data_IF_194842015945
#
_entry.id   IF_194842015945
#
_cell.length_a   1.000
_cell.length_b   1.000
_cell.length_c   1.000
_cell.angle_alpha   90.00
_cell.angle_beta   90.00
_cell.angle_gamma   90.00
#
_symmetry.space_group_name_H-M   'P 1'
#
loop_
_entity.id
_entity.type
_entity.pdbx_description
1 polymer ?
#
# COMPACT_ATOMS: atom_id res chain seq x y z
N UNK A 1 -8.14 19.49 31.96
CA UNK A 1 -8.88 18.78 31.25
C UNK A 1 -8.28 18.08 29.46
N UNK A 2 -7.64 17.05 30.05
CA UNK A 2 -6.72 16.69 28.32
C UNK A 2 -8.15 15.69 27.69
N UNK A 3 -8.86 16.62 26.44
CA UNK A 3 -9.06 15.34 25.97
C UNK A 3 -8.93 14.42 25.55
N UNK A 4 -9.95 13.07 25.66
CA UNK A 4 -9.51 11.86 25.46
C UNK A 4 -8.41 11.69 23.62
N UNK A 5 -7.21 11.41 23.97
CA UNK A 5 -6.49 10.78 22.37
C UNK A 5 -6.46 9.47 22.75
N UNK A 6 -7.80 8.81 22.00
CA UNK A 6 -7.82 7.52 21.99
C UNK A 6 -7.03 7.13 20.88
N UNK A 7 -5.69 6.87 21.26
CA UNK A 7 -4.41 6.27 21.05
C UNK A 7 -4.84 4.74 20.18
N UNK A 8 -4.81 4.74 18.83
CA UNK A 8 -4.80 3.28 17.98
C UNK A 8 -3.26 2.98 18.39
N UNK A 9 -3.20 2.32 19.38
CA UNK A 9 -1.87 2.02 19.80
C UNK A 9 -1.45 0.77 18.29
N UNK A 10 -0.55 1.18 17.56
CA UNK A 10 -0.09 0.52 16.46
C UNK A 10 1.21 -0.14 16.90
N UNK A 11 0.86 -1.65 16.22
CA UNK A 11 2.64 -2.27 16.58
C UNK A 11 2.88 -2.89 15.20
N UNK A 12 4.43 -2.49 15.15
CA UNK A 12 4.62 -2.73 13.31
C UNK A 12 4.16 -2.12 12.31
N UNK A 13 4.63 -0.95 12.46
CA UNK A 13 3.94 -0.08 11.09
C UNK A 13 5.12 0.23 10.58
N UNK A 14 5.29 -0.34 8.63
CA UNK A 14 6.38 -0.66 8.20
C UNK A 14 6.24 0.51 6.74
N UNK A 15 4.92 0.92 6.38
CA UNK A 15 4.84 1.87 5.21
C UNK A 15 3.56 2.69 5.58
N UNK A 16 4.15 3.71 5.34
CA UNK A 16 2.86 5.37 5.48
C UNK A 16 3.06 6.12 4.05
N UNK A 17 2.10 6.65 3.65
CA UNK A 17 1.88 7.58 1.90
C UNK A 17 1.16 8.15 2.23
N UNK A 18 1.00 9.71 1.57
CA UNK A 18 -0.05 10.50 1.58
C UNK A 18 -0.47 10.64 0.27
N UNK A 19 -1.61 11.02 0.48
CA UNK A 19 -2.42 11.04 -0.95
C UNK A 19 -1.77 12.96 -1.81
N UNK A 20 -1.89 12.75 -2.95
CA UNK A 20 -1.29 13.58 -3.74
C UNK A 20 -1.79 15.57 -3.12
N UNK A 21 -3.23 15.33 -2.66
CA UNK A 21 -3.55 16.63 -2.41
C UNK A 21 -3.45 16.63 -0.82
N UNK A 22 -2.68 16.01 -0.46
CA UNK A 22 -2.25 15.57 1.47
C UNK A 22 -3.53 15.56 2.25
N UNK A 23 -4.77 15.32 1.86
CA UNK A 23 -5.72 15.03 2.91
C UNK A 23 -6.08 13.93 3.71
N UNK A 24 -5.49 12.74 2.78
CA UNK A 24 -5.32 11.32 3.15
C UNK A 24 -3.59 11.12 3.83
N UNK A 25 -3.52 10.25 4.69
CA UNK A 25 -2.33 9.32 5.03
C UNK A 25 -2.64 7.84 5.26
N UNK A 26 -2.10 6.89 4.18
CA UNK A 26 -2.34 5.59 4.36
C UNK A 26 -1.20 5.04 5.01
N UNK A 27 -1.59 3.63 5.95
CA UNK A 27 -0.53 2.89 6.96
C UNK A 27 -0.89 1.89 6.97
N UNK A 28 -0.14 1.01 6.40
CA UNK A 28 -0.23 -0.61 6.45
C UNK A 28 0.78 -0.48 8.34
N UNK A 29 -0.18 -2.07 8.47
CA UNK A 29 -0.64 -2.28 9.63
C UNK A 29 -0.13 -3.88 9.81
N UNK A 30 0.75 -4.53 10.08
CA UNK A 30 1.16 -6.05 9.17
C UNK A 30 1.29 -7.00 9.84
N UNK A 31 1.18 -6.42 11.52
CA UNK A 31 0.83 -7.27 12.38
C UNK A 31 -0.71 -8.19 12.90
N UNK A 32 -1.26 -6.95 11.93
CA UNK A 32 -2.73 -6.97 12.12
C UNK A 32 -3.74 -6.87 10.82
N UNK A 33 -2.87 -7.25 9.30
CA UNK A 33 -3.33 -7.41 8.13
C UNK A 33 -3.90 -6.54 7.87
N UNK A 34 -3.93 -5.22 8.28
CA UNK A 34 -4.77 -3.79 7.52
C UNK A 34 -3.70 -3.24 6.84
N UNK A 35 -4.71 -2.40 6.43
CA UNK A 35 -4.51 -1.27 5.48
C UNK A 35 -5.11 -0.08 5.99
N UNK A 36 -5.02 1.03 6.65
CA UNK A 36 -5.76 2.36 7.33
C UNK A 36 -5.72 3.60 6.27
N UNK A 37 -6.47 3.81 6.20
CA UNK A 37 -6.48 5.06 5.76
C UNK A 37 -6.98 6.33 6.92
N UNK A 38 -6.63 7.22 6.98
CA UNK A 38 -6.69 8.43 8.17
C UNK A 38 -6.78 10.01 7.26
N UNK A 39 -7.12 11.01 7.65
CA UNK A 39 -7.19 11.99 7.58
C UNK A 39 -5.94 12.19 8.06
N UNK A 40 -5.58 13.63 7.23
CA UNK A 40 -4.21 14.38 7.90
C UNK A 40 -3.84 14.66 9.06
N UNK A 41 -4.84 14.67 10.30
CA UNK A 41 -5.02 14.77 11.56
C UNK A 41 -4.91 13.29 12.06
N UNK A 42 -4.81 12.22 11.65
CA UNK A 42 -4.52 10.57 12.33
C UNK A 42 -6.13 10.09 12.79
N UNK A 43 -7.08 10.71 12.04
CA UNK A 43 -8.67 10.13 12.35
C UNK A 43 -8.93 9.01 11.30
N UNK A 44 -9.18 8.35 12.05
CA UNK A 44 -9.49 6.85 10.97
C UNK A 44 -10.73 6.92 9.95
N UNK A 45 -10.46 6.94 8.63
CA UNK A 45 -11.14 7.13 7.60
C UNK A 45 -11.91 5.72 7.37
N UNK A 46 -11.08 4.58 6.94
CA UNK A 46 -11.33 3.76 6.93
C UNK A 46 -10.62 2.26 7.02
N UNK A 47 -10.70 1.57 7.07
CA UNK A 47 -9.91 0.22 7.03
C UNK A 47 -10.01 -0.78 6.30
N UNK A 48 -9.20 -1.11 5.66
CA UNK A 48 -9.41 -2.36 4.18
C UNK A 48 -8.70 -3.41 5.23
N UNK A 49 -9.27 -4.72 4.89
CA UNK A 49 -8.95 -6.37 5.59
C UNK A 49 -9.19 -6.98 4.11
N UNK A 50 -8.34 -8.00 4.03
CA UNK A 50 -8.48 -9.09 2.71
C UNK A 50 -7.59 -10.25 3.56
N UNK A 51 -7.98 -11.32 3.51
CA UNK A 51 -7.52 -12.72 3.88
C UNK A 51 -5.90 -12.11 2.95
N UNK A 52 -5.63 -11.94 2.06
CA UNK A 52 -4.57 -11.99 0.88
C UNK A 52 -3.41 -10.47 1.79
N UNK A 53 -4.12 -9.71 2.70
CA UNK A 53 -3.37 -8.82 3.22
C UNK A 53 -2.62 -9.52 4.26
N UNK A 54 -2.07 -10.71 4.18
CA UNK A 54 -0.94 -11.02 5.10
C UNK A 54 0.78 -10.15 5.08
N UNK A 55 0.24 -9.64 5.93
CA UNK A 55 1.69 -8.94 6.29
C UNK A 55 1.91 -7.83 5.37
N UNK A 56 1.01 -6.68 5.11
CA UNK A 56 1.58 -5.25 4.54
C UNK A 56 2.72 -4.60 4.55
N UNK A 57 3.42 -5.09 4.10
CA UNK A 57 4.97 -4.74 3.94
C UNK A 57 5.49 -2.47 3.83
N UNK A 58 4.83 -2.21 2.64
CA UNK A 58 4.42 -0.91 1.83
C UNK A 58 3.58 -0.49 1.09
N UNK A 59 3.19 1.09 1.67
CA UNK A 59 2.29 1.44 0.65
C UNK A 59 2.67 2.45 -0.22
N UNK A 60 2.16 3.05 -1.59
CA UNK A 60 2.36 3.94 -2.24
C UNK A 60 1.68 4.56 -2.83
N UNK A 61 1.30 5.81 -2.92
CA UNK A 61 0.16 6.47 -3.47
C UNK A 61 0.66 7.41 -5.07
N UNK A 62 0.39 7.29 -6.23
CA UNK A 62 0.77 7.58 -7.73
C UNK A 62 -0.27 9.03 -7.46
N UNK A 63 0.89 10.11 -8.33
CA UNK A 63 -0.21 11.30 -8.68
C UNK A 63 -1.45 10.85 -9.09
N UNK A 64 -1.71 10.18 -9.92
CA UNK A 64 -3.35 9.83 -9.76
C UNK A 64 -4.42 9.39 -8.53
N UNK A 65 -3.58 9.56 -7.72
CA UNK A 65 -4.04 8.95 -6.47
C UNK A 65 -4.29 7.23 -5.94
N UNK A 66 -3.53 6.55 -6.87
CA UNK A 66 -3.68 5.22 -6.78
C UNK A 66 -2.90 4.47 -5.59
N UNK A 67 -3.46 3.90 -4.86
CA UNK A 67 -2.98 3.12 -3.91
C UNK A 67 -2.51 1.66 -4.36
N UNK A 68 -1.33 1.61 -3.78
CA UNK A 68 -0.46 0.55 -4.10
C UNK A 68 -0.05 -0.26 -3.06
N UNK A 69 0.27 -1.11 -2.79
CA UNK A 69 0.75 -2.12 -1.07
C UNK A 69 1.18 -3.54 -1.40
N UNK A 70 2.49 -3.13 -0.55
CA UNK A 70 3.24 -4.94 -0.97
C UNK A 70 3.00 -5.87 -0.12
N UNK A 71 2.94 -6.63 -0.22
CA UNK A 71 2.25 -7.95 0.67
C UNK A 71 3.32 -8.73 1.14
N UNK A 72 4.21 -9.16 2.22
CA UNK A 72 5.32 -9.90 2.62
C UNK A 72 4.67 -11.81 2.12
N UNK A 73 3.81 -11.77 3.64
CA UNK A 73 3.73 -13.25 3.51
C UNK A 73 2.49 -13.92 2.09
N UNK A 74 1.66 -13.26 1.61
CA UNK A 74 0.82 -13.72 0.19
C UNK A 74 1.81 -12.77 -1.00
N UNK A 75 3.54 -12.60 -0.90
CA UNK A 75 4.25 -12.41 -1.60
C UNK A 75 2.81 -11.59 -3.44
N UNK A 76 2.04 -10.88 -2.65
CA UNK A 76 0.85 -10.05 -3.62
C UNK A 76 1.30 -8.99 -3.94
N UNK A 77 0.97 -7.92 -4.78
CA UNK A 77 1.10 -6.54 -4.91
C UNK A 77 -0.07 -6.01 -5.63
N UNK A 78 -0.72 -5.39 -4.70
CA UNK A 78 -2.18 -5.04 -4.79
C UNK A 78 -2.19 -3.34 -5.06
N UNK A 79 -3.36 -3.10 -6.17
CA UNK A 79 -4.08 -1.70 -6.24
C UNK A 79 -5.28 -1.73 -5.49
N UNK A 80 -4.86 -1.14 -4.92
CA UNK A 80 -6.34 -0.32 -3.67
C UNK A 80 -6.91 0.82 -4.22
N UNK A 81 -8.41 0.87 -3.98
CA UNK A 81 -9.13 2.61 -4.37
C UNK A 81 -8.57 3.66 -3.45
N UNK A 82 -8.82 4.52 -3.86
CA UNK A 82 -8.54 5.78 -3.06
C UNK A 82 -9.09 6.22 -1.86
N UNK A 83 -10.17 5.42 -1.45
CA UNK A 83 -10.46 5.52 -0.52
C UNK A 83 -10.08 4.45 0.64
N UNK A 84 -9.30 3.56 0.20
CA UNK A 84 -8.32 2.65 0.69
C UNK A 84 -8.78 1.44 1.54
N UNK A 85 -10.60 0.99 1.25
CA UNK A 85 -11.74 0.37 1.36
C UNK A 85 -12.01 -0.65 0.69
N UNK A 86 -11.15 -1.05 -0.64
CA UNK A 86 -11.35 -2.13 -1.88
C UNK A 86 -10.16 -1.80 -2.83
N UNK A 87 -10.07 -3.55 -2.91
CA UNK A 87 -9.40 -4.14 -4.20
C UNK A 87 -9.80 -3.83 -4.88
N UNK A 88 -8.95 -3.48 -5.85
CA UNK A 88 -9.23 -3.26 -7.38
C UNK A 88 -9.06 -4.37 -8.11
N UNK A 89 -7.51 -4.49 -7.87
CA UNK A 89 -6.84 -5.68 -8.66
C UNK A 89 -5.85 -6.36 -7.71
N UNK A 90 -5.28 -7.11 -8.41
CA UNK A 90 -3.91 -8.15 -7.89
C UNK A 90 -3.21 -7.78 -9.32
N UNK A 91 -1.66 -6.83 -8.89
CA UNK A 91 -1.20 -6.35 -9.94
C UNK A 91 0.11 -7.55 -10.16
N UNK A 92 0.71 -8.50 -9.06
CA UNK A 92 1.34 -9.18 -9.28
C UNK A 92 1.37 -10.38 -7.71
N UNK A 93 1.63 -11.66 -8.47
CA UNK A 93 1.46 -12.82 -7.41
C UNK A 93 2.39 -13.60 -7.32
N UNK A 94 2.34 -14.38 -6.19
CA UNK A 94 3.83 -15.35 -6.28
C UNK A 94 4.47 -16.09 -7.46
N UNK A 95 3.76 -16.17 -8.63
CA UNK A 95 4.05 -16.79 -9.48
C UNK A 95 4.99 -15.68 -10.37
N UNK A 96 4.62 -14.71 -10.64
CA UNK A 96 5.44 -13.45 -11.34
C UNK A 96 6.82 -13.31 -10.47
N UNK A 97 6.74 -12.98 -8.72
CA UNK A 97 7.57 -12.66 -7.90
C UNK A 97 7.43 -13.49 -6.80
N UNK A 98 8.40 -14.85 -6.72
CA UNK A 98 8.15 -15.71 -5.97
C UNK A 98 9.22 -15.28 -4.93
N UNK A 99 9.77 -13.60 -4.40
CA UNK A 99 10.21 -13.45 -3.08
C UNK A 99 9.29 -12.45 -2.99
N UNK A 100 9.39 -11.89 -1.59
CA UNK A 100 8.83 -10.88 -1.05
C UNK A 100 8.76 -9.64 -0.83
N UNK A 101 7.44 -8.79 -1.56
CA UNK A 101 7.55 -7.15 -2.03
C UNK A 101 7.43 -6.42 -0.89
N UNK A 102 8.48 -5.44 -0.70
CA UNK A 102 8.84 -4.64 0.49
C UNK A 102 9.10 -3.78 0.56
N UNK A 103 9.10 -2.80 -0.95
CA UNK A 103 8.99 -1.42 -1.19
C UNK A 103 8.37 -1.14 -2.54
N UNK A 104 8.39 -0.34 -2.71
CA UNK A 104 7.75 0.18 -3.92
C UNK A 104 8.09 1.34 -3.99
N UNK A 105 8.60 1.94 -5.38
CA UNK A 105 8.38 3.31 -5.87
C UNK A 105 7.52 3.54 -7.37
N UNK A 106 7.11 4.68 -7.52
CA UNK A 106 6.54 4.72 -8.79
C UNK A 106 7.26 5.76 -9.46
N UNK A 107 7.34 5.15 -10.66
CA UNK A 107 8.50 6.76 -11.34
C UNK A 107 7.47 7.73 -12.50
N UNK A 108 7.24 8.58 -12.28
CA UNK A 108 6.30 9.14 -12.42
C UNK A 108 6.73 9.77 -14.29
N UNK A 109 7.64 9.98 -14.69
CA UNK A 109 8.71 10.08 -16.26
C UNK A 109 8.17 8.70 -16.96
N UNK A 110 7.83 7.82 -17.15
CA UNK A 110 7.74 6.91 -17.69
C UNK A 110 6.36 5.45 -17.12
N UNK A 111 5.71 6.19 -16.12
CA UNK A 111 4.51 5.11 -15.80
C UNK A 111 5.06 3.41 -14.90
N UNK A 112 6.35 3.71 -14.99
CA UNK A 112 6.83 2.85 -14.17
C UNK A 112 6.42 2.51 -12.60
N UNK A 113 6.71 0.75 -12.06
CA UNK A 113 6.75 1.00 -10.78
C UNK A 113 8.28 -0.12 -10.44
N UNK A 114 8.99 0.26 -9.35
CA UNK A 114 9.93 -0.31 -8.91
C UNK A 114 9.60 -0.69 -7.42
N UNK A 115 9.37 -2.56 -7.46
CA UNK A 115 9.93 -3.35 -6.33
C UNK A 115 10.87 -3.65 -6.15
N UNK A 116 11.03 -3.22 -4.84
CA UNK A 116 12.34 -3.95 -4.00
C UNK A 116 11.48 -5.13 -3.12
N UNK A 117 12.27 -6.25 -3.27
CA UNK A 117 12.26 -7.61 -2.92
C UNK A 117 12.88 -7.55 -1.67
N UNK A 118 12.81 -8.05 -0.34
CA UNK A 118 13.46 -8.50 0.50
C UNK A 118 13.74 -9.88 0.25
N UNK A 119 15.27 -9.94 0.39
CA UNK A 119 16.35 -11.01 -0.16
C UNK A 119 17.55 -10.82 -1.08
N UNK A 120 18.09 -10.97 -1.66
CA UNK A 120 19.19 -11.38 -2.84
C UNK A 120 19.56 -9.82 -3.18
N UNK A 121 18.97 -8.42 -2.88
CA UNK A 121 19.27 -7.08 -3.45
C UNK A 121 18.89 -7.12 -4.58
N UNK A 122 17.87 -7.85 -5.10
CA UNK A 122 16.92 -8.22 -6.21
C UNK A 122 15.93 -6.92 -6.39
N UNK A 123 15.29 -6.08 -7.38
CA UNK A 123 15.00 -4.90 -7.41
C UNK A 123 14.19 -5.79 -9.03
N UNK A 124 12.61 -5.60 -9.02
CA UNK A 124 12.10 -5.79 -9.90
C UNK A 124 11.15 -4.68 -10.48
N UNK A 125 11.11 -4.40 -11.73
CA UNK A 125 11.06 -3.02 -12.42
C UNK A 125 9.41 -3.88 -13.03
N UNK A 126 8.35 -3.34 -12.68
CA UNK A 126 7.04 -3.84 -13.83
C UNK A 126 6.81 -2.07 -14.25
N UNK A 127 7.05 -1.99 -15.28
CA UNK A 127 7.06 -1.55 -17.07
C UNK A 127 5.60 -1.99 -17.23
N UNK A 128 4.55 -0.84 -17.15
CA UNK A 128 3.29 -1.13 -17.61
C UNK A 128 2.58 -1.84 -16.75
N UNK A 129 1.67 -1.19 -15.68
CA UNK A 129 0.42 -1.35 -15.52
C UNK A 129 -0.56 -0.68 -16.87
N UNK A 130 -0.78 -1.98 -17.40
CA UNK A 130 -1.74 -0.79 -18.29
C UNK A 130 -3.17 -1.22 -17.56
N UNK A 131 -2.65 0.57 -16.92
CA UNK A 131 -4.49 0.94 -16.55
C UNK A 131 -5.28 1.42 -17.53
N UNK A 132 -5.94 0.84 -18.18
CA UNK A 132 -7.29 1.76 -19.21
C UNK A 132 -8.26 2.37 -18.18
N UNK A 133 -7.90 3.47 -18.13
CA UNK A 133 -8.44 4.38 -17.03
C UNK A 133 -9.92 4.62 -17.72
N UNK A 134 -10.27 3.92 -17.06
CA UNK A 134 -11.86 3.92 -17.09
C UNK A 134 -12.64 5.15 -16.33
N UNK A 135 -12.86 6.39 -16.82
CA UNK A 135 -13.35 7.60 -16.63
C UNK A 135 -14.11 7.45 -15.68
#
# INVERSE_FOLDING_TARGET
MAKDCNHVFCFAVWGCAVSPTGDKLYRTNSKWHKLLTLTRNGSVLSIFMDPELAWPTCVHVTPAGQVLVCIDTSKIFLHIDNKGSRMLTTLATETDWPQRPFAVIYISNNDSIIVGMWLNDKIRVQSEIAYHSCI
#
